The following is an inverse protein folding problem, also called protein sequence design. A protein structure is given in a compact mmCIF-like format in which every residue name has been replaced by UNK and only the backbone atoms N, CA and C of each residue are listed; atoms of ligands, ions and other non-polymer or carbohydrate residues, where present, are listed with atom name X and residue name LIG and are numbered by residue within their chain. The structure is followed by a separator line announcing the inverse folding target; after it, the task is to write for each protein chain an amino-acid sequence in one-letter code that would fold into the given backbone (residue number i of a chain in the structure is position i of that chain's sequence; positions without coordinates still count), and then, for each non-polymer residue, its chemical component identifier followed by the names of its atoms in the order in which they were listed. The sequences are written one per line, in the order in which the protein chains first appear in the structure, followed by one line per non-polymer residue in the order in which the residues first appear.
data_IF_374886733154
#
_entry.id   IF_374886733154
#
_cell.length_a   1.000
_cell.length_b   1.000
_cell.length_c   1.000
_cell.angle_alpha   90.00
_cell.angle_beta   90.00
_cell.angle_gamma   90.00
#
_symmetry.space_group_name_H-M   'P 1'
#
loop_
_entity.id
_entity.type
_entity.pdbx_description
1 polymer ?
#
# COMPACT_ATOMS: atom_id res chain seq x y z
N UNK A 1 -5.39 -7.98 13.42
CA UNK A 1 -4.71 -8.91 14.29
C UNK A 1 -4.72 -8.68 15.52
N UNK A 2 -4.89 -7.45 16.00
CA UNK A 2 -5.42 -7.11 18.08
C UNK A 2 -6.87 -7.38 18.08
N UNK A 3 -7.46 -7.79 17.04
CA UNK A 3 -8.96 -8.43 17.33
C UNK A 3 -9.12 -9.39 17.69
N UNK A 4 -7.75 -10.29 16.92
CA UNK A 4 -7.83 -11.95 17.09
C UNK A 4 -7.05 -12.36 18.16
N UNK A 5 -6.18 -11.32 18.71
CA UNK A 5 -5.05 -11.28 19.61
C UNK A 5 -5.10 -10.16 20.59
N UNK A 6 -6.50 -10.36 21.47
CA UNK A 6 -6.58 -8.90 21.99
C UNK A 6 -5.45 -8.75 23.55
N UNK A 7 -5.01 -9.66 23.84
CA UNK A 7 -3.59 -9.94 24.61
C UNK A 7 -2.12 -9.45 24.09
N UNK A 8 -1.94 -9.19 22.75
CA UNK A 8 -0.85 -9.31 22.44
C UNK A 8 -0.40 -7.78 21.75
N UNK A 9 0.60 -7.24 22.61
CA UNK A 9 1.34 -6.18 21.69
C UNK A 9 1.47 -5.75 20.82
N UNK A 10 0.65 -5.35 19.66
CA UNK A 10 0.63 -5.15 18.41
C UNK A 10 1.60 -3.84 17.95
N UNK A 11 3.02 -3.74 17.20
CA UNK A 11 3.24 -2.08 16.69
C UNK A 11 4.03 -3.01 15.48
N UNK A 12 3.91 -1.65 14.64
CA UNK A 12 4.81 -1.65 13.30
C UNK A 12 6.27 -1.19 13.81
N UNK A 13 7.12 -2.49 13.35
CA UNK A 13 8.42 -2.56 12.75
C UNK A 13 9.01 -1.01 12.01
N UNK A 14 9.49 -0.13 12.76
CA UNK A 14 9.43 1.27 12.09
C UNK A 14 11.24 1.29 11.64
N UNK A 15 11.06 0.32 10.30
CA UNK A 15 11.76 0.44 9.66
C UNK A 15 12.42 1.32 8.54
N UNK A 16 13.78 2.18 8.69
CA UNK A 16 13.81 3.67 7.47
C UNK A 16 14.84 2.95 6.79
N UNK A 17 14.27 2.77 5.79
CA UNK A 17 15.23 3.30 4.25
C UNK A 17 15.18 4.35 3.67
N UNK A 18 17.10 5.06 3.95
CA UNK A 18 16.76 6.24 3.72
C UNK A 18 16.89 6.83 2.33
N UNK A 19 17.21 5.73 1.10
CA UNK A 19 17.28 5.83 -0.18
C UNK A 19 15.25 5.71 -0.84
N UNK A 20 14.73 5.19 0.21
CA UNK A 20 13.28 4.96 -0.15
C UNK A 20 12.41 6.47 0.12
N UNK A 21 12.92 7.10 1.71
CA UNK A 21 12.45 8.31 2.15
C UNK A 21 12.40 9.56 1.26
N UNK A 22 13.77 9.42 1.14
CA UNK A 22 14.00 10.73 -0.13
C UNK A 22 13.10 10.69 -1.25
N UNK A 23 13.40 9.72 -1.96
CA UNK A 23 12.59 9.17 -3.06
C UNK A 23 10.97 9.63 -3.01
N UNK A 24 10.74 9.27 -1.72
CA UNK A 24 8.48 9.85 -1.64
C UNK A 24 8.68 11.02 -1.69
N UNK A 25 9.38 11.52 -0.47
CA UNK A 25 9.43 13.32 0.14
C UNK A 25 9.44 14.15 -1.60
N UNK A 26 10.26 14.00 -2.41
CA UNK A 26 10.94 14.58 -3.20
C UNK A 26 9.57 14.41 -4.55
N UNK A 27 9.03 13.07 -4.83
CA UNK A 27 7.74 13.21 -5.71
C UNK A 27 6.66 13.66 -5.17
N UNK A 28 6.58 13.96 -4.28
CA UNK A 28 5.30 14.34 -3.37
C UNK A 28 5.26 16.50 -3.59
N UNK A 29 6.37 16.44 -3.14
CA UNK A 29 6.65 18.39 -3.60
C UNK A 29 6.81 18.28 -4.90
N UNK A 30 6.97 17.52 -5.43
CA UNK A 30 7.36 18.10 -7.21
C UNK A 30 5.80 18.55 -7.67
N UNK A 31 6.31 20.25 -8.28
CA UNK A 31 4.92 20.38 -9.00
C UNK A 31 5.42 20.12 -10.26
N UNK A 32 3.66 19.72 -10.78
CA UNK A 32 3.59 19.33 -12.49
C UNK A 32 3.12 20.04 -13.07
N UNK A 33 3.70 20.89 -13.46
CA UNK A 33 3.66 22.15 -14.77
C UNK A 33 2.80 21.67 -15.89
N UNK A 34 1.45 22.58 -16.03
CA UNK A 34 0.61 21.95 -16.91
C UNK A 34 -0.67 21.08 -16.13
N UNK A 35 -0.42 20.85 -14.88
CA UNK A 35 -1.54 19.54 -14.33
C UNK A 35 -1.71 20.21 -13.21
N UNK A 36 -0.76 20.57 -12.32
CA UNK A 36 -0.85 21.04 -10.73
C UNK A 36 -1.04 22.65 -11.18
N UNK A 37 -1.88 23.00 -10.25
CA UNK A 37 -2.86 24.57 -9.66
C UNK A 37 -2.48 24.58 -8.45
N UNK A 38 -1.84 26.12 -7.89
CA UNK A 38 -1.72 26.48 -6.54
C UNK A 38 -2.12 25.36 -5.64
N UNK A 39 -3.40 25.82 -5.72
CA UNK A 39 -4.47 24.73 -4.80
C UNK A 39 -4.02 23.45 -4.78
N UNK A 40 -4.03 23.00 -6.03
CA UNK A 40 -3.62 21.54 -6.00
C UNK A 40 -2.67 21.51 -5.48
N UNK A 41 -1.32 21.53 -5.72
CA UNK A 41 0.00 21.65 -4.94
C UNK A 41 -0.37 22.09 -2.89
N UNK A 42 -1.30 23.08 -3.01
CA UNK A 42 -1.62 22.83 -1.19
C UNK A 42 -1.98 22.20 -0.78
N UNK A 43 -2.90 21.23 -1.26
CA UNK A 43 -3.57 19.73 -1.28
C UNK A 43 -2.59 19.16 -0.98
N UNK A 44 -1.85 18.61 -1.77
CA UNK A 44 -0.71 17.71 -1.62
C UNK A 44 0.04 17.94 -0.20
N UNK A 45 0.43 18.73 -0.31
CA UNK A 45 1.16 19.32 1.22
C UNK A 45 0.55 18.56 2.56
N UNK A 46 -0.95 19.45 2.14
CA UNK A 46 -1.86 19.11 3.20
C UNK A 46 -2.28 17.56 3.60
N UNK A 47 -1.75 16.86 2.45
CA UNK A 47 -2.05 15.52 2.01
C UNK A 47 -0.81 14.64 3.30
N UNK A 48 0.07 15.25 3.27
CA UNK A 48 1.46 14.99 4.23
C UNK A 48 0.91 15.14 5.46
N UNK A 49 0.60 16.33 5.69
CA UNK A 49 0.07 16.35 7.13
C UNK A 49 -1.03 14.90 7.84
N UNK A 50 -1.99 14.81 6.39
CA UNK A 50 -2.71 13.66 6.85
C UNK A 50 -2.77 12.50 7.30
N UNK A 51 -1.50 12.08 5.99
CA UNK A 51 -0.62 10.63 6.51
C UNK A 51 -0.38 10.89 7.85
N UNK A 52 0.49 12.13 8.11
CA UNK A 52 1.91 11.87 9.66
C UNK A 52 0.65 11.86 10.77
N UNK A 53 -0.58 12.59 10.48
CA UNK A 53 -1.66 12.28 11.62
C UNK A 53 -1.97 10.83 12.15
N UNK A 54 -2.22 10.74 10.61
CA UNK A 54 -2.71 9.37 11.09
C UNK A 54 -1.73 7.84 11.27
N UNK A 55 -0.87 8.13 10.49
CA UNK A 55 0.59 7.00 11.04
C UNK A 55 0.72 7.30 12.41
N UNK A 56 0.73 8.29 12.92
CA UNK A 56 1.43 8.62 14.64
C UNK A 56 0.03 7.95 15.59
N UNK A 57 -1.17 7.36 14.60
CA UNK A 57 -1.89 6.53 15.70
C UNK A 57 -2.07 5.17 15.37
N UNK A 58 -0.89 4.81 14.70
CA UNK A 58 0.04 3.79 14.90
C UNK A 58 1.09 3.17 15.69
N UNK A 59 0.77 2.50 16.94
CA UNK A 59 1.76 1.94 17.64
C UNK A 59 2.90 1.28 16.74
N UNK A 60 4.48 2.27 17.06
CA UNK A 60 5.40 1.75 15.88
C UNK A 60 6.59 1.97 17.61
N UNK A 61 7.52 0.69 16.40
CA UNK A 61 9.15 0.42 17.47
C UNK A 61 9.83 2.13 17.31
N UNK A 62 10.78 2.02 17.87
CA UNK A 62 11.61 3.34 17.37
C UNK A 62 12.35 2.88 16.44
N UNK A 63 12.87 3.71 15.81
CA UNK A 63 13.49 3.71 14.18
C UNK A 63 14.88 2.52 14.21
N UNK A 64 14.48 1.53 13.23
CA UNK A 64 15.39 0.67 13.29
C UNK A 64 16.34 0.75 11.46
N UNK A 65 17.34 0.23 11.29
CA UNK A 65 18.26 0.15 9.55
C UNK A 65 18.29 -0.78 9.44
N UNK A 66 18.79 -1.71 10.30
CA UNK A 66 19.27 -3.51 9.80
C UNK A 66 18.60 -4.29 10.89
N UNK A 67 18.79 -5.59 10.41
CA UNK A 67 17.97 -7.16 10.59
C UNK A 67 18.72 -7.32 12.58
N UNK A 68 19.83 -6.79 12.81
CA UNK A 68 20.48 -6.97 14.06
C UNK A 68 19.87 -6.07 14.71
N UNK A 69 19.75 -4.43 14.11
CA UNK A 69 18.89 -3.54 14.98
C UNK A 69 17.28 -4.03 15.82
N UNK A 70 16.43 -5.44 14.55
CA UNK A 70 15.51 -5.67 14.67
C UNK A 70 15.44 -6.56 15.78
N UNK A 71 16.51 -7.66 15.86
CA UNK A 71 16.71 -8.31 16.42
C UNK A 71 17.06 -8.10 17.91
N UNK A 72 17.41 -6.92 18.44
CA UNK A 72 17.14 -6.12 19.71
C UNK A 72 15.93 -5.76 19.93
N UNK A 73 14.71 -5.68 19.22
CA UNK A 73 13.10 -5.56 19.52
C UNK A 73 12.54 -6.55 20.06
N UNK A 74 13.39 -8.07 20.47
CA UNK A 74 12.71 -9.05 21.06
C UNK A 74 11.46 -9.29 21.00
N UNK A 75 11.28 -9.30 19.42
CA UNK A 75 9.61 -9.67 19.17
C UNK A 75 9.79 -11.02 18.80
N UNK A 76 8.34 -11.56 19.41
CA UNK A 76 7.97 -13.22 19.63
C UNK A 76 7.44 -13.69 17.84
N UNK A 77 6.97 -12.68 17.10
CA UNK A 77 6.72 -12.96 15.92
C UNK A 77 7.03 -11.79 15.02
N UNK A 78 7.33 -11.46 13.91
CA UNK A 78 7.16 -11.15 12.95
C UNK A 78 6.59 -11.31 11.37
N UNK A 79 5.52 -10.09 11.40
CA UNK A 79 4.79 -10.38 10.58
C UNK A 79 5.00 -9.58 9.10
N UNK A 80 5.20 -10.51 8.08
CA UNK A 80 5.83 -10.06 6.82
C UNK A 80 4.34 -9.06 5.79
N UNK A 81 4.47 -8.40 5.42
CA UNK A 81 3.26 -7.76 4.84
C UNK A 81 1.87 -7.35 5.18
N UNK A 82 1.26 -6.88 4.47
CA UNK A 82 0.52 -7.46 3.04
C UNK A 82 1.37 -6.47 2.09
N UNK A 83 0.49 -5.89 0.87
CA UNK A 83 0.93 -4.62 0.05
C UNK A 83 2.53 -5.01 -0.76
N UNK A 84 2.48 -4.24 -1.71
CA UNK A 84 3.76 -4.57 -2.86
C UNK A 84 5.19 -4.51 -2.24
N UNK A 85 4.97 -5.18 -0.99
CA UNK A 85 6.58 -5.19 -0.25
C UNK A 85 7.83 -6.02 -0.79
N UNK A 86 7.23 -7.06 -1.72
CA UNK A 86 8.07 -7.83 -2.85
C UNK A 86 8.51 -7.54 -3.95
N UNK A 87 8.26 -5.95 -4.18
CA UNK A 87 8.06 -5.49 -5.57
C UNK A 87 9.95 -5.29 -6.09
N UNK A 88 10.85 -6.46 -6.53
CA UNK A 88 12.01 -6.20 -6.81
C UNK A 88 12.43 -4.75 -7.87
N UNK A 89 11.56 -4.46 -8.67
CA UNK A 89 11.47 -3.23 -9.45
C UNK A 89 11.07 -2.18 -8.78
N UNK A 90 10.87 -2.44 -7.31
CA UNK A 90 10.63 -1.31 -7.35
C UNK A 90 11.14 -0.51 -6.07
N UNK A 91 11.32 0.99 -5.90
CA UNK A 91 12.12 2.04 -5.03
C UNK A 91 12.34 1.38 -3.72
N UNK A 92 11.15 0.51 -3.22
CA UNK A 92 10.78 0.19 -1.56
C UNK A 92 11.93 -1.04 -1.62
N UNK A 93 12.79 -1.53 -2.81
CA UNK A 93 13.34 -3.10 -2.21
C UNK A 93 14.07 -3.14 -1.34
N UNK A 94 14.12 -4.16 -0.50
CA UNK A 94 14.92 -4.26 0.44
C UNK A 94 15.28 -5.41 0.54
N UNK A 95 16.19 -6.93 0.91
CA UNK A 95 16.40 -8.05 1.00
C UNK A 95 15.58 -8.47 2.58
N UNK A 96 15.89 -7.85 3.51
CA UNK A 96 15.17 -7.64 4.77
C UNK A 96 13.68 -8.13 4.63
N UNK A 97 12.94 -7.10 3.84
CA UNK A 97 11.68 -7.70 3.58
C UNK A 97 11.05 -9.14 2.93
N UNK A 98 11.97 -9.71 2.52
CA UNK A 98 12.00 -10.94 2.17
C UNK A 98 12.09 -12.08 2.97
N UNK A 99 12.67 -11.67 4.52
CA UNK A 99 13.19 -12.80 5.40
C UNK A 99 14.53 -12.60 5.35
N UNK A 100 15.59 -12.16 4.77
CA UNK A 100 16.89 -12.01 4.89
C UNK A 100 17.30 -11.51 6.11
N UNK A 101 18.08 -11.73 7.09
CA UNK A 101 18.60 -11.43 8.26
C UNK A 101 17.74 -11.57 9.28
N UNK A 102 16.32 -12.21 8.68
CA UNK A 102 15.60 -12.43 9.73
C UNK A 102 15.92 -14.57 10.39
N UNK A 103 17.39 -14.79 10.60
CA UNK A 103 17.14 -16.45 10.50
C UNK A 103 16.72 -16.56 11.50
N UNK A 104 16.80 -16.24 12.88
CA UNK A 104 16.75 -16.33 14.35
C UNK A 104 15.63 -15.64 15.04
N UNK A 105 14.73 -15.02 14.04
CA UNK A 105 13.22 -14.58 14.06
C UNK A 105 12.42 -15.45 14.19
N UNK A 106 11.25 -15.54 14.74
CA UNK A 106 10.36 -16.16 13.99
C UNK A 106 9.42 -14.96 13.10
N UNK A 107 9.01 -15.44 11.69
CA UNK A 107 8.79 -14.92 10.71
C UNK A 107 7.71 -15.57 9.67
N UNK A 108 6.19 -15.12 9.58
CA UNK A 108 5.49 -15.67 8.88
C UNK A 108 5.43 -14.02 7.59
N UNK A 109 4.91 -14.35 6.52
CA UNK A 109 4.34 -13.59 5.17
C UNK A 109 3.31 -13.77 5.19
N UNK A 110 2.47 -13.13 5.47
CA UNK A 110 0.99 -13.00 4.87
C UNK A 110 0.49 -11.61 4.32
N UNK A 111 -0.04 -12.26 2.75
CA UNK A 111 -0.17 -12.12 1.57
C UNK A 111 0.50 -10.58 1.00
N UNK A 112 1.21 -10.58 0.89
CA UNK A 112 2.78 -10.11 0.27
C UNK A 112 2.50 -9.76 -1.36
N UNK A 113 2.90 -8.87 -1.85
CA UNK A 113 2.52 -9.35 -3.73
C UNK A 113 4.05 -8.21 -3.81
N UNK A 114 4.46 -9.46 -5.04
CA UNK A 114 5.60 -9.00 -5.98
C UNK A 114 5.09 -7.97 -7.17
N UNK A 115 4.08 -7.85 -6.94
CA UNK A 115 3.70 -6.34 -8.03
C UNK A 115 4.14 -6.24 -9.70
N UNK A 116 4.95 -5.93 -9.85
CA UNK A 116 5.41 -5.48 -11.53
C UNK A 116 7.19 -6.68 -11.54
N UNK A 117 6.98 -7.20 -10.94
CA UNK A 117 8.07 -8.51 -10.64
C UNK A 117 7.45 -9.36 -11.94
N UNK A 118 8.08 -9.81 -13.21
CA UNK A 118 7.52 -11.22 -13.97
C UNK A 118 9.00 -11.92 -13.97
N UNK A 119 8.67 -13.65 -14.65
CA UNK A 119 9.40 -14.43 -14.92
C UNK A 119 10.76 -14.58 -14.88
N UNK A 120 11.39 -12.97 -16.37
CA UNK A 120 12.42 -12.74 -16.61
C UNK A 120 13.30 -11.77 -15.48
N UNK A 121 12.76 -11.65 -14.07
CA UNK A 121 12.89 -10.44 -13.44
C UNK A 121 13.96 -11.77 -12.40
N UNK A 122 15.32 -10.50 -12.89
CA UNK A 122 16.92 -11.41 -11.95
C UNK A 122 16.18 -11.18 -10.31
N UNK A 123 16.46 -12.39 -9.89
CA UNK A 123 16.31 -12.38 -8.11
C UNK A 123 17.50 -12.46 -7.64
N UNK A 124 17.78 -11.73 -6.78
CA UNK A 124 18.81 -11.50 -5.94
C UNK A 124 19.00 -13.40 -5.47
N UNK A 125 20.35 -13.51 -4.79
CA UNK A 125 20.42 -14.54 -4.31
C UNK A 125 20.20 -15.00 -3.02
N UNK A 126 19.97 -13.47 -2.11
CA UNK A 126 19.73 -13.34 -0.54
C UNK A 126 18.25 -13.11 -0.55
N UNK A 127 17.49 -12.58 -1.43
CA UNK A 127 15.90 -13.11 -1.41
C UNK A 127 15.48 -14.27 -1.19
N UNK A 128 16.65 -15.73 -2.38
CA UNK A 128 16.06 -16.95 -2.62
C UNK A 128 16.28 -17.17 -1.31
N UNK A 129 17.48 -17.49 -0.50
CA UNK A 129 17.69 -17.84 0.77
C UNK A 129 16.71 -17.24 2.09
N UNK A 130 16.37 -15.94 1.74
CA UNK A 130 15.75 -14.92 2.96
C UNK A 130 14.50 -16.05 2.76
N UNK A 131 13.70 -16.09 1.28
CA UNK A 131 12.28 -16.37 1.29
C UNK A 131 12.48 -17.99 2.20
N UNK A 132 13.01 -18.55 2.24
CA UNK A 132 13.32 -20.00 2.80
C UNK A 132 13.12 -19.96 4.41
N UNK A 133 13.81 -18.76 5.00
CA UNK A 133 14.07 -18.46 6.48
C UNK A 133 12.11 -18.24 7.13
N UNK A 134 11.48 -17.86 6.28
CA UNK A 134 10.30 -17.71 6.67
C UNK A 134 9.42 -19.13 6.73
N UNK A 135 8.90 -19.10 8.26
CA UNK A 135 7.88 -20.21 8.56
C UNK A 135 7.12 -20.90 7.84
N UNK A 136 6.33 -19.33 7.71
CA UNK A 136 4.59 -19.69 7.22
C UNK A 136 4.68 -18.18 5.72
N UNK A 137 4.32 -19.35 5.04
CA UNK A 137 4.51 -17.88 3.81
C UNK A 137 3.23 -18.18 2.97
N UNK A 138 2.56 -17.22 2.42
CA UNK A 138 1.16 -17.07 1.84
C UNK A 138 1.89 -15.46 0.90
N UNK A 139 0.93 -15.74 -0.60
CA UNK A 139 0.89 -14.49 -1.76
C UNK A 139 -0.40 -14.21 -2.13
N UNK A 140 -0.24 -12.43 -2.00
CA UNK A 140 -1.75 -12.15 -1.97
C UNK A 140 -2.38 -12.27 -3.79
N UNK A 141 -1.45 -12.78 -4.48
CA UNK A 141 -2.02 -12.75 -5.99
C UNK A 141 -1.33 -14.65 -6.71
N UNK A 142 -1.79 -14.69 -7.63
CA UNK A 142 -1.32 -16.05 -8.35
C UNK A 142 0.23 -15.54 -9.05
N UNK A 143 0.76 -14.70 -9.17
CA UNK A 143 2.11 -14.35 -9.35
C UNK A 143 2.98 -14.22 -8.32
N UNK A 144 2.56 -14.00 -7.23
CA UNK A 144 3.12 -13.93 -6.24
C UNK A 144 3.41 -15.34 -5.32
N UNK A 145 2.28 -15.98 -5.45
CA UNK A 145 2.46 -17.35 -5.70
C UNK A 145 3.69 -18.49 -5.96
N UNK A 146 3.59 -18.18 -7.48
CA UNK A 146 4.57 -18.83 -8.54
C UNK A 146 6.04 -17.89 -8.39
N UNK A 147 6.06 -16.91 -7.96
CA UNK A 147 7.47 -16.52 -7.73
C UNK A 147 7.94 -17.03 -6.23
N UNK A 148 7.14 -17.72 -5.64
CA UNK A 148 7.75 -18.05 -4.34
C UNK A 148 8.23 -19.46 -4.70
N UNK A 149 7.14 -20.13 -5.51
CA UNK A 149 7.65 -21.31 -5.85
C UNK A 149 8.70 -21.61 -6.47
N UNK A 150 9.11 -20.96 -7.67
CA UNK A 150 10.26 -20.74 -8.37
C UNK A 150 11.26 -20.15 -7.54
N UNK A 151 11.08 -19.73 -6.96
CA UNK A 151 12.64 -18.86 -6.34
C UNK A 151 12.75 -19.46 -4.74
N UNK A 152 12.22 -20.33 -4.06
CA UNK A 152 11.84 -21.13 -2.56
C UNK A 152 12.03 -22.29 -2.96
N UNK A 153 11.22 -23.02 -3.58
CA UNK A 153 10.60 -23.86 -3.83
C UNK A 153 9.84 -24.43 -2.83
N UNK A 154 9.19 -23.72 -2.52
CA UNK A 154 8.11 -23.76 -1.82
C UNK A 154 7.03 -23.86 -2.12
N UNK A 155 5.92 -24.82 -1.46
CA UNK A 155 4.30 -23.99 -1.80
C UNK A 155 4.02 -22.89 -1.10
N UNK A 156 3.00 -22.29 -1.75
CA UNK A 156 2.20 -21.18 -0.94
C UNK A 156 0.80 -20.90 -1.02
N UNK A 157 -0.25 -20.62 -0.07
CA UNK A 157 -1.13 -20.26 0.16
C UNK A 157 -1.64 -18.74 -0.85
N UNK A 158 -2.65 -18.60 -1.44
CA UNK A 158 -2.91 -17.59 -1.97
C UNK A 158 -3.89 -16.97 -0.93
N UNK A 159 -3.59 -15.60 -0.57
CA UNK A 159 -4.71 -15.09 0.62
C UNK A 159 -5.34 -13.84 0.47
N UNK A 160 -6.03 -12.99 0.48
CA UNK A 160 -7.33 -11.66 0.47
C UNK A 160 -5.78 -11.04 1.37
N UNK A 161 -6.08 -9.70 0.94
CA UNK A 161 -5.19 -8.58 1.20
C UNK A 161 -6.03 -8.30 2.73
N UNK A 162 -5.47 -8.07 3.82
CA UNK A 162 -6.29 -7.99 5.52
C UNK A 162 -6.85 -6.83 5.06
N UNK A 163 -6.99 -6.11 4.66
CA UNK A 163 -8.28 -5.19 3.87
C UNK A 163 -9.92 -5.51 4.01
N UNK A 164 -10.00 -6.56 3.34
CA UNK A 164 -10.97 -7.43 2.89
C UNK A 164 -11.50 -8.44 4.58
N UNK A 165 -10.78 -8.45 5.28
CA UNK A 165 -10.96 -8.86 7.04
C UNK A 165 -11.71 -8.03 7.94
N UNK A 166 -11.44 -6.28 7.74
CA UNK A 166 -12.03 -5.73 8.56
C UNK A 166 -13.51 -4.87 7.87
N UNK A 167 -14.00 -4.63 8.89
CA UNK A 167 -15.01 -3.48 8.48
C UNK A 167 -15.10 -1.94 8.95
N UNK A 168 -14.66 -1.28 8.12
CA UNK A 168 -14.57 -0.06 8.45
C UNK A 168 -15.83 1.10 8.59
N UNK A 169 -17.03 0.32 8.92
CA UNK A 169 -18.46 1.34 9.04
C UNK A 169 -18.33 1.72 10.51
N UNK A 170 -17.71 1.33 11.53
CA UNK A 170 -17.52 1.88 12.81
C UNK A 170 -16.78 3.38 12.84
N UNK A 171 -15.32 3.43 11.65
CA UNK A 171 -14.59 4.40 11.91
C UNK A 171 -15.14 5.49 10.98
N UNK A 172 -15.87 5.31 9.79
CA UNK A 172 -16.18 6.11 8.81
C UNK A 172 -17.42 6.64 9.95
N UNK A 173 -18.27 6.07 10.38
CA UNK A 173 -19.28 6.75 11.38
C UNK A 173 -18.39 7.97 12.51
N UNK A 174 -17.44 7.12 13.02
CA UNK A 174 -16.69 8.05 14.03
C UNK A 174 -16.34 9.24 13.17
N UNK A 175 -16.21 9.29 12.37
CA UNK A 175 -15.34 10.25 11.49
C UNK A 175 -16.08 11.47 10.93
N UNK A 176 -17.09 10.96 11.27
CA UNK A 176 -18.69 11.45 10.32
C UNK A 176 -18.38 11.93 9.08
N UNK A 177 -18.16 11.04 8.44
CA UNK A 177 -17.69 11.26 6.80
C UNK A 177 -19.12 10.88 6.28
N UNK A 178 -19.69 11.79 5.37
CA UNK A 178 -21.15 12.02 4.30
C UNK A 178 -21.14 11.55 3.14
N UNK A 179 -21.46 10.15 2.88
CA UNK A 179 -21.25 9.89 1.19
C UNK A 179 -22.01 11.13 0.26
N UNK A 180 -21.31 10.94 -0.80
CA UNK A 180 -21.31 11.77 -1.78
C UNK A 180 -22.97 12.33 -2.04
N UNK A 181 -23.80 13.01 -2.83
CA UNK A 181 -24.79 13.12 -2.90
C UNK A 181 -24.90 12.64 -4.61
N UNK A 182 -24.30 12.40 -4.92
CA UNK A 182 -24.49 12.02 -6.87
C UNK A 182 -23.84 10.54 -6.73
N UNK A 183 -23.98 9.97 -7.50
CA UNK A 183 -23.70 8.64 -8.36
C UNK A 183 -22.18 9.13 -9.10
N UNK A 184 -21.10 8.52 -9.30
CA UNK A 184 -19.86 8.62 -9.67
C UNK A 184 -18.93 7.49 -10.22
N UNK A 185 -18.26 7.63 -10.86
CA UNK A 185 -17.09 6.29 -10.99
C UNK A 185 -15.95 7.07 -10.42
N UNK A 186 -15.34 6.17 -10.07
CA UNK A 186 -14.38 6.69 -9.19
C UNK A 186 -12.64 5.97 -10.36
N UNK A 187 -11.88 6.99 -9.87
CA UNK A 187 -10.77 6.80 -11.04
C UNK A 187 -9.55 7.03 -9.63
N UNK A 188 -8.81 5.77 -9.46
CA UNK A 188 -7.32 5.35 -9.03
C UNK A 188 -6.54 5.38 -9.27
N UNK A 189 -4.87 6.05 -9.49
CA UNK A 189 -3.64 5.04 -9.83
C UNK A 189 -3.69 4.31 -11.19
N UNK A 190 -4.95 4.99 -12.09
CA UNK A 190 -4.74 4.33 -13.78
C UNK A 190 -4.39 5.59 -14.56
N UNK A 191 -3.68 4.79 -15.80
CA UNK A 191 -3.55 5.52 -16.49
C UNK A 191 -4.37 5.18 -17.77
N UNK A 192 -4.98 6.06 -18.07
CA UNK A 192 -6.43 5.96 -18.99
C UNK A 192 -5.60 6.56 -20.65
N UNK A 193 -5.81 5.93 -21.81
CA UNK A 193 -5.47 6.79 -22.80
C UNK A 193 -6.76 7.47 -23.62
N UNK A 194 -6.26 8.48 -24.10
CA UNK A 194 -7.39 9.78 -24.69
C UNK A 194 -8.67 9.29 -25.40
N UNK A 195 -8.69 7.72 -26.00
CA UNK A 195 -9.86 7.17 -26.47
C UNK A 195 -10.82 6.75 -25.06
N UNK A 196 -10.04 5.76 -24.07
CA UNK A 196 -10.55 5.47 -22.99
C UNK A 196 -11.28 6.59 -22.38
N UNK A 197 -10.35 7.84 -22.45
CA UNK A 197 -11.25 9.29 -21.75
C UNK A 197 -12.24 9.48 -22.23
N UNK A 198 -12.39 9.68 -23.26
CA UNK A 198 -13.93 9.70 -24.21
C UNK A 198 -14.82 9.11 -24.02
N UNK A 199 -14.44 7.28 -24.14
CA UNK A 199 -15.26 6.45 -23.80
C UNK A 199 -15.78 6.77 -22.38
N UNK A 200 -15.14 6.92 -21.25
CA UNK A 200 -15.55 7.05 -20.22
C UNK A 200 -16.15 8.24 -19.98
N UNK A 201 -16.23 9.39 -20.72
CA UNK A 201 -16.81 10.97 -20.62
C UNK A 201 -18.14 10.77 -21.03
N UNK A 202 -17.89 9.54 -22.47
CA UNK A 202 -19.57 9.73 -23.07
C UNK A 202 -20.27 8.59 -21.81
N UNK A 203 -19.58 6.96 -21.56
CA UNK A 203 -20.61 6.64 -20.70
C UNK A 203 -21.32 6.87 -19.58
N UNK A 204 -20.15 8.07 -18.52
CA UNK A 204 -20.89 8.94 -17.52
C UNK A 204 -21.63 9.93 -18.01
N UNK A 205 -21.58 10.58 -18.80
CA UNK A 205 -22.96 11.36 -19.42
C UNK A 205 -24.14 10.61 -19.65
N UNK A 206 -24.28 9.77 -20.26
CA UNK A 206 -25.33 8.67 -20.34
C UNK A 206 -25.68 8.42 -19.54
N UNK A 207 -24.90 8.16 -18.14
CA UNK A 207 -25.47 7.54 -16.90
C UNK A 207 -25.79 8.47 -15.94
N UNK A 208 -25.44 9.58 -16.01
CA UNK A 208 -25.95 10.68 -15.23
C UNK A 208 -24.90 10.54 -13.96
N UNK A 209 -23.43 10.19 -14.34
CA UNK A 209 -22.47 9.74 -13.37
C UNK A 209 -21.48 10.89 -13.01
N UNK A 210 -20.73 11.36 -12.30
CA UNK A 210 -19.12 12.03 -12.18
C UNK A 210 -18.04 10.95 -12.68
N UNK A 211 -17.60 11.29 -12.94
CA UNK A 211 -15.83 11.43 -13.17
C UNK A 211 -15.22 11.68 -12.08
N UNK A 212 -14.72 10.94 -10.81
CA UNK A 212 -13.90 11.79 -9.74
C UNK A 212 -13.01 10.62 -9.58
N UNK A 213 -11.46 12.08 -9.31
CA UNK A 213 -10.45 11.08 -8.74
C UNK A 213 -10.19 11.02 -7.32
N UNK A 214 -9.29 9.78 -6.84
CA UNK A 214 -8.67 10.01 -5.62
C UNK A 214 -7.16 10.21 -5.54
N UNK A 215 -6.47 10.72 -4.89
CA UNK A 215 -5.34 10.53 -4.37
C UNK A 215 -4.22 11.70 -5.65
N UNK A 216 -5.02 11.79 -6.80
CA UNK A 216 -4.33 13.30 -7.52
C UNK A 216 -5.68 13.80 -8.30
N UNK A 217 -5.21 14.95 -9.20
CA UNK A 217 -6.14 15.44 -10.56
C UNK A 217 -5.86 15.58 -11.72
N UNK A 218 -6.40 15.20 -12.46
CA UNK A 218 -6.35 14.96 -14.21
C UNK A 218 -7.64 16.39 -14.67
N UNK A 219 -7.67 16.45 -15.89
CA UNK A 219 -8.20 17.65 -16.34
C UNK A 219 -9.53 17.25 -16.65
N UNK A 220 -10.01 15.59 -16.82
CA UNK A 220 -10.90 15.01 -17.29
C UNK A 220 -11.66 14.52 -15.75
N UNK A 221 -11.42 14.92 -14.81
CA UNK A 221 -12.70 14.62 -13.52
C UNK A 221 -13.09 15.80 -13.15
N UNK A 222 -14.31 15.56 -12.60
CA UNK A 222 -15.29 16.51 -12.73
C UNK A 222 -14.60 17.14 -11.06
N UNK A 223 -14.31 16.00 -10.04
CA UNK A 223 -13.50 16.42 -9.00
C UNK A 223 -12.51 15.36 -8.81
N UNK A 224 -11.63 16.50 -8.25
CA UNK A 224 -10.46 14.96 -8.19
C UNK A 224 -9.97 15.59 -5.86
N UNK A 225 -10.19 14.15 -5.45
CA UNK A 225 -9.61 14.86 -4.09
C UNK A 225 -8.75 13.97 -3.78
N UNK A 226 -7.99 15.06 -3.21
CA UNK A 226 -6.30 14.79 -3.38
C UNK A 226 -5.63 14.80 -1.91
N UNK A 227 -6.07 15.63 -0.73
CA UNK A 227 -6.13 15.55 0.54
C UNK A 227 -7.17 14.37 1.25
N UNK A 228 -7.26 12.90 1.31
CA UNK A 228 -8.05 12.56 2.12
C UNK A 228 -7.56 11.73 3.12
N UNK A 229 -8.13 11.68 4.10
CA UNK A 229 -7.96 10.58 5.08
C UNK A 229 -8.26 9.34 4.77
N UNK A 230 -7.70 8.09 5.62
CA UNK A 230 -7.63 6.73 4.61
C UNK A 230 -9.04 6.37 4.96
N UNK A 231 -10.12 7.44 6.40
CA UNK A 231 -11.46 6.48 6.17
C UNK A 231 -12.50 7.47 4.74
N UNK A 232 -12.29 8.43 4.96
CA UNK A 232 -12.71 9.19 3.55
C UNK A 232 -12.17 8.16 2.28
N UNK A 233 -11.10 7.77 1.95
CA UNK A 233 -10.60 6.78 0.77
C UNK A 233 -11.78 5.55 0.98
N UNK A 234 -11.72 4.83 2.15
CA UNK A 234 -12.82 3.55 2.42
C UNK A 234 -13.95 4.17 1.50
N UNK A 235 -14.32 5.34 1.99
CA UNK A 235 -15.82 5.61 1.43
C UNK A 235 -16.22 5.81 0.19
N UNK A 236 -15.52 6.39 -0.39
CA UNK A 236 -15.25 6.76 -1.73
C UNK A 236 -15.13 5.89 -3.13
N UNK A 237 -14.79 4.47 -2.31
CA UNK A 237 -14.01 3.28 -2.45
C UNK A 237 -15.01 2.73 -2.82
N UNK A 238 -16.44 2.41 -1.49
CA UNK A 238 -17.21 1.47 -1.17
C UNK A 238 -18.23 2.24 -1.86
N UNK A 239 -18.84 3.24 -1.88
CA UNK A 239 -20.09 3.97 -3.06
C UNK A 239 -19.81 4.59 -4.03
N UNK A 240 -18.53 3.84 -5.07
CA UNK A 240 -18.64 3.88 -6.64
C UNK A 240 -19.62 2.82 -6.91
#
# INVERSE_FOLDING_TARGET
LRRLYPKAEIVVVNYVNPRHWRKNIIHILHFRFGIDTPATYIKKIQQLQTFTKYEHTIPRTHSVKSAEEIATLKLDLIVLGSDEIWNLCGSGYHPLKFGTGLEEQQTIAYAPSVGAVTEDTEVPAEVASGLKNIDRISGRDTETVKFIERVSGRNAEKMLDPTFLYNFDANIKKDNIQPKPYKYILIYDCKLTPSMVEELKQYAQNNSLKIIGAGDYKTYYDEGFINLSPYEWVDLFRNA
#
